data_IF_855852014569
#
_entry.id   IF_855852014569
#
_cell.length_a   1.000
_cell.length_b   1.000
_cell.length_c   1.000
_cell.angle_alpha   90.00
_cell.angle_beta   90.00
_cell.angle_gamma   90.00
#
_symmetry.space_group_name_H-M   'P 1'
#
loop_
_entity.id
_entity.type
_entity.pdbx_description
1 polymer ?
#
# COMPACT_ATOMS: atom_id res chain seq x y z
N UNK A 1 -14.13 3.62 -1.55
CA UNK A 1 -13.16 3.52 -1.73
C UNK A 1 -12.84 1.91 -1.59
N UNK A 2 -11.77 1.16 -2.44
CA UNK A 2 -11.77 -0.01 -1.70
C UNK A 2 -9.69 -0.45 -1.80
N UNK A 3 -9.42 -0.71 -0.69
CA UNK A 3 -7.99 -0.89 -0.01
C UNK A 3 -7.75 -2.82 -0.52
N UNK A 4 -7.45 -3.41 -1.10
CA UNK A 4 -6.29 -4.40 -1.23
C UNK A 4 -5.26 -4.63 -0.41
N UNK A 5 -4.90 -5.46 0.51
CA UNK A 5 -3.69 -5.75 1.01
C UNK A 5 -2.99 -7.23 0.88
N UNK A 6 -2.05 -6.80 0.16
CA UNK A 6 -1.00 -7.94 0.03
C UNK A 6 0.36 -7.66 0.99
N UNK A 7 1.28 -8.11 0.11
CA UNK A 7 3.04 -7.97 0.83
C UNK A 7 2.93 -9.64 1.57
N UNK A 8 4.19 -9.72 1.66
CA UNK A 8 5.07 -10.67 2.35
C UNK A 8 4.47 -10.92 3.87
N UNK A 9 4.03 -9.84 4.81
CA UNK A 9 4.09 -9.67 6.15
C UNK A 9 3.42 -8.63 6.45
N UNK A 10 2.20 -9.33 8.10
CA UNK A 10 1.48 -8.22 8.90
C UNK A 10 0.46 -7.59 7.85
N UNK A 11 -0.19 -8.24 7.23
CA UNK A 11 -1.20 -8.04 6.24
C UNK A 11 -2.30 -7.87 6.81
N UNK A 12 -2.86 -8.29 8.31
CA UNK A 12 -4.01 -8.28 9.35
C UNK A 12 -3.59 -7.03 10.00
N UNK A 13 -2.62 -6.84 10.40
CA UNK A 13 -1.95 -5.36 11.37
C UNK A 13 -2.60 -4.08 9.94
N UNK A 14 -1.95 -4.11 8.36
CA UNK A 14 -2.33 -3.36 7.67
C UNK A 14 -3.51 -3.44 7.72
N UNK A 15 -5.05 -4.24 7.47
CA UNK A 15 -5.74 -4.15 7.66
C UNK A 15 -6.81 -3.74 8.40
N UNK A 16 -6.52 -4.19 9.78
CA UNK A 16 -6.82 -3.54 10.81
C UNK A 16 -6.80 -1.81 10.85
N UNK A 17 -5.32 -1.30 10.58
CA UNK A 17 -4.84 0.16 10.73
C UNK A 17 -5.48 0.91 9.65
N UNK A 18 -6.20 0.19 8.75
CA UNK A 18 -6.83 1.29 7.88
C UNK A 18 -8.17 1.47 7.98
N UNK A 19 -8.94 0.36 8.53
CA UNK A 19 -10.01 -0.04 9.45
C UNK A 19 -10.53 1.28 10.40
N UNK A 20 -9.55 1.31 11.63
CA UNK A 20 -9.03 1.98 12.51
C UNK A 20 -8.86 3.66 12.52
N UNK A 21 -8.64 3.97 11.05
CA UNK A 21 -8.51 5.26 10.35
C UNK A 21 -9.66 5.79 9.53
N UNK A 22 -10.08 4.90 8.88
CA UNK A 22 -10.91 5.07 7.59
C UNK A 22 -12.76 4.78 7.93
N UNK A 23 -12.62 3.61 8.71
CA UNK A 23 -13.85 2.83 8.81
C UNK A 23 -14.52 2.38 7.84
N UNK A 24 -16.39 3.11 7.65
CA UNK A 24 -17.13 2.70 6.81
C UNK A 24 -16.34 3.24 5.53
N UNK A 25 -15.45 4.40 5.15
CA UNK A 25 -15.29 4.59 3.84
C UNK A 25 -14.40 4.01 3.28
N UNK A 26 -13.63 2.95 3.27
CA UNK A 26 -12.76 2.36 2.75
C UNK A 26 -13.24 0.92 3.17
N UNK A 27 -13.52 -0.13 1.97
CA UNK A 27 -13.78 -1.29 1.71
C UNK A 27 -12.05 -1.73 2.14
N UNK A 28 -11.79 -2.76 2.52
CA UNK A 28 -10.44 -3.52 3.35
C UNK A 28 -10.64 -4.84 2.61
N UNK A 29 -9.58 -5.62 1.94
CA UNK A 29 -9.47 -7.05 1.52
C UNK A 29 -8.29 -7.60 1.76
N UNK A 30 -8.05 -8.61 2.18
CA UNK A 30 -6.52 -8.95 2.50
C UNK A 30 -6.73 -10.27 1.43
N UNK A 31 -5.55 -10.14 0.43
CA UNK A 31 -5.36 -11.54 -0.26
C UNK A 31 -3.60 -11.61 -0.46
N UNK A 32 -3.37 -13.05 -1.44
CA UNK A 32 -2.25 -13.27 -1.94
C UNK A 32 -1.98 -11.86 -2.68
N UNK A 33 -0.63 -11.58 -2.92
CA UNK A 33 -0.10 -10.56 -3.60
C UNK A 33 -0.08 -10.64 -4.82
N UNK A 34 -0.20 -11.60 -5.79
CA UNK A 34 -1.10 -12.17 -7.58
C UNK A 34 -2.83 -11.88 -7.46
N UNK A 35 -2.98 -11.68 -5.89
CA UNK A 35 -4.57 -11.79 -6.94
C UNK A 35 -4.91 -10.48 -5.92
N UNK A 36 -4.41 -9.70 -5.24
CA UNK A 36 -4.29 -8.15 -4.92
C UNK A 36 -3.65 -7.34 -5.97
N UNK A 37 -2.76 -7.91 -6.58
CA UNK A 37 -2.38 -7.32 -7.92
C UNK A 37 -3.26 -7.17 -9.02
N UNK A 38 -3.86 -8.33 -9.36
CA UNK A 38 -4.66 -8.72 -10.76
C UNK A 38 -6.03 -7.82 -10.10
N UNK A 39 -6.49 -7.51 -8.94
CA UNK A 39 -7.59 -6.56 -8.61
C UNK A 39 -7.53 -5.50 -8.65
N UNK A 40 -6.25 -5.15 -8.53
CA UNK A 40 -5.85 -3.48 -9.24
C UNK A 40 -6.03 -3.11 -10.69
N UNK A 41 -5.34 -4.11 -11.12
CA UNK A 41 -4.99 -4.30 -12.82
C UNK A 41 -6.67 -4.28 -13.39
N UNK A 42 -7.75 -4.97 -12.47
CA UNK A 42 -8.81 -4.64 -13.21
C UNK A 42 -9.52 -4.01 -12.77
N UNK A 43 -9.46 -2.84 -12.08
CA UNK A 43 -9.89 -1.83 -11.81
C UNK A 43 -11.01 -2.23 -10.87
N UNK A 44 -11.28 -3.17 -9.69
CA UNK A 44 -11.49 -3.39 -8.69
C UNK A 44 -11.56 -3.33 -7.43
N UNK A 45 -10.31 -2.69 -7.34
CA UNK A 45 -9.67 -1.54 -6.25
C UNK A 45 -8.42 -0.76 -6.44
N UNK A 46 -8.78 0.18 -5.88
CA UNK A 46 -8.37 1.38 -6.01
C UNK A 46 -7.03 1.51 -5.04
N UNK A 47 -6.57 0.99 -4.39
CA UNK A 47 -5.34 1.26 -3.91
C UNK A 47 -4.77 -0.37 -3.02
N UNK A 48 -3.25 -1.02 -3.64
CA UNK A 48 -2.73 -2.04 -2.60
C UNK A 48 -1.86 -1.40 -1.69
N UNK A 49 -2.05 -1.96 -0.87
CA UNK A 49 -0.71 -1.69 0.33
C UNK A 49 -0.37 -2.93 0.70
N UNK A 50 1.32 -3.21 0.75
CA UNK A 50 2.15 -4.34 1.38
C UNK A 50 3.20 -3.62 2.00
N UNK A 51 3.55 -4.70 2.83
CA UNK A 51 4.41 -4.67 3.74
C UNK A 51 5.53 -6.07 3.74
N UNK A 52 6.85 -5.87 3.65
CA UNK A 52 8.29 -6.45 3.67
C UNK A 52 8.80 -6.20 4.69
N UNK A 53 10.67 -6.70 5.56
CA UNK A 53 11.18 -6.14 5.91
C UNK A 53 12.02 -4.21 5.64
N UNK A 54 12.15 -5.00 4.13
CA UNK A 54 12.76 -3.81 3.80
C UNK A 54 11.85 -2.88 2.94
N UNK A 55 10.77 -2.94 3.05
CA UNK A 55 9.67 -2.01 1.97
C UNK A 55 9.49 -1.89 0.59
N UNK A 56 10.54 -2.73 -0.39
CA UNK A 56 10.15 -3.24 -0.89
C UNK A 56 10.60 -4.25 -2.02
N UNK A 57 11.29 -5.06 -2.16
CA UNK A 57 10.96 -6.49 -2.54
C UNK A 57 9.65 -7.21 -2.63
N UNK A 58 9.68 -7.93 -0.47
CA UNK A 58 8.54 -8.75 -0.66
C UNK A 58 7.64 -7.90 -0.40
N UNK A 59 7.39 -6.39 -0.30
CA UNK A 59 6.04 -5.58 -0.29
C UNK A 59 5.46 -5.51 -1.75
N UNK A 60 6.48 -5.56 -2.95
CA UNK A 60 5.74 -4.82 -3.49
C UNK A 60 5.95 -6.32 -5.05
N UNK A 61 7.15 -6.80 -4.76
CA UNK A 61 7.59 -7.88 -6.15
C UNK A 61 6.38 -8.02 -7.40
N UNK A 62 5.37 -8.91 -6.87
CA UNK A 62 4.23 -9.22 -7.97
C UNK A 62 3.53 -8.36 -8.23
N UNK A 63 3.43 -6.84 -7.50
CA UNK A 63 2.11 -5.79 -7.94
C UNK A 63 3.21 -5.01 -9.10
N UNK A 64 4.59 -5.15 -8.92
CA UNK A 64 5.40 -4.59 -9.97
C UNK A 64 5.55 -5.22 -11.36
N UNK A 65 5.76 -6.45 -11.16
CA UNK A 65 5.59 -7.87 -12.23
C UNK A 65 4.25 -7.42 -12.77
N UNK A 66 3.07 -7.18 -12.07
CA UNK A 66 1.86 -7.22 -12.50
C UNK A 66 1.50 -5.94 -13.59
N UNK A 67 1.59 -4.56 -12.07
CA UNK A 67 0.99 -3.38 -12.50
C UNK A 67 1.68 -2.30 -13.88
N UNK A 68 3.69 -3.06 -13.55
CA UNK A 68 4.62 -2.53 -13.40
C UNK A 68 5.19 -1.57 -12.81
N UNK A 69 6.91 -1.21 -12.63
CA UNK A 69 7.32 -0.38 -11.73
C UNK A 69 6.64 0.98 -11.52
N UNK A 70 6.09 1.83 -12.77
CA UNK A 70 5.45 2.93 -13.08
C UNK A 70 4.02 3.31 -12.30
N UNK A 71 3.48 1.88 -11.74
CA UNK A 71 2.25 2.05 -10.87
C UNK A 71 2.38 1.30 -9.30
N UNK A 72 3.89 1.01 -8.97
CA UNK A 72 4.23 1.21 -7.48
C UNK A 72 5.06 2.16 -7.22
N UNK A 73 5.29 2.12 -6.29
CA UNK A 73 6.21 3.30 -4.96
C UNK A 73 6.62 2.69 -3.81
N UNK A 74 7.71 2.65 -3.65
CA UNK A 74 8.15 2.34 -2.54
C UNK A 74 7.90 3.72 -1.15
N UNK A 75 7.25 3.84 -0.60
CA UNK A 75 7.19 5.11 0.28
C UNK A 75 8.61 4.56 1.57
N UNK A 76 8.59 4.06 2.44
CA UNK A 76 9.36 3.72 3.34
C UNK A 76 10.40 2.32 3.08
N UNK A 77 12.13 2.30 3.27
CA UNK A 77 12.84 1.47 4.09
C UNK A 77 13.55 1.64 5.36
N UNK A 78 14.39 0.18 5.69
CA UNK A 78 15.02 0.43 6.84
C UNK A 78 15.60 1.92 7.23
N UNK A 79 15.63 2.62 8.21
CA UNK A 79 16.15 3.98 8.71
C UNK A 79 15.44 5.07 7.68
N UNK A 80 14.61 4.48 6.79
CA UNK A 80 14.33 6.07 5.62
C UNK A 80 12.65 5.61 6.51
N UNK A 81 12.09 6.61 7.26
CA UNK A 81 10.67 6.66 7.26
C UNK A 81 10.15 7.22 6.27
N UNK A 82 8.76 7.13 6.10
CA UNK A 82 7.79 7.90 5.01
C UNK A 82 7.50 9.30 5.70
N UNK A 83 8.00 10.15 4.79
CA UNK A 83 7.52 11.60 4.29
C UNK A 83 6.62 11.53 3.73
N UNK A 84 5.44 12.60 3.91
CA UNK A 84 4.52 12.96 3.20
C UNK A 84 4.20 13.41 2.01
N UNK A 85 5.57 14.71 2.06
CA UNK A 85 5.60 15.07 0.64
C UNK A 85 6.36 13.80 -0.48
N UNK A 86 6.64 13.02 -0.37
CA UNK A 86 6.65 11.43 -1.21
C UNK A 86 5.53 11.14 -1.56
N UNK A 87 4.83 11.30 -0.13
CA UNK A 87 3.71 10.48 -0.83
C UNK A 87 2.64 10.94 -1.58
N UNK A 88 2.40 12.41 -1.21
CA UNK A 88 1.71 12.97 -2.27
C UNK A 88 2.24 13.03 -3.85
N UNK A 89 3.46 13.31 -3.95
CA UNK A 89 4.24 13.42 -5.12
C UNK A 89 3.79 11.69 -5.95
N UNK A 90 4.40 10.75 -5.41
CA UNK A 90 3.77 9.69 -6.04
C UNK A 90 2.21 9.30 -6.32
N UNK A 91 1.20 10.21 -5.38
CA UNK A 91 -0.42 9.70 -5.51
C UNK A 91 -0.67 10.65 -6.96
N UNK A 92 -0.35 11.89 -6.84
CA UNK A 92 -0.26 12.74 -8.33
C UNK A 92 0.67 11.97 -9.70
N UNK A 93 1.25 11.05 -8.95
CA UNK A 93 2.44 10.75 -10.26
C UNK A 93 1.75 9.48 -10.86
N UNK A 94 0.01 9.13 -9.93
CA UNK A 94 -0.80 8.42 -10.92
C UNK A 94 -0.52 7.36 -9.78
N UNK A 95 0.60 6.64 -9.01
CA UNK A 95 1.08 5.39 -8.28
C UNK A 95 -0.13 4.50 -7.30
N UNK A 96 -0.59 3.36 -7.19
CA UNK A 96 -0.92 2.67 -7.12
C UNK A 96 -1.30 1.73 -5.84
N UNK A 97 -0.16 0.96 -5.75
CA UNK A 97 0.26 0.35 -5.26
C UNK A 97 1.56 0.52 -4.06
N UNK A 98 1.40 0.41 -3.02
CA UNK A 98 2.51 1.09 -2.06
C UNK A 98 3.02 -0.09 -1.16
N UNK A 99 4.34 0.17 -1.00
CA UNK A 99 5.55 -0.84 -0.27
C UNK A 99 5.79 -0.21 1.08
N UNK A 100 5.98 -0.44 1.97
CA UNK A 100 6.53 0.10 3.23
C UNK A 100 6.75 -0.92 3.97
N UNK A 101 7.97 -0.48 5.13
CA UNK A 101 8.70 -1.85 5.82
C UNK A 101 7.58 -2.33 7.20
N UNK A 102 7.42 -2.85 7.33
CA UNK A 102 6.98 -3.37 8.72
C UNK A 102 7.11 -2.40 9.76
N UNK A 103 7.98 -2.25 10.00
CA UNK A 103 8.31 -1.48 11.22
C UNK A 103 7.57 0.17 11.08
N UNK A 104 7.27 0.25 9.70
CA UNK A 104 6.83 1.82 9.56
C UNK A 104 5.23 1.57 9.92
N UNK A 105 4.79 0.80 9.49
CA UNK A 105 3.54 0.62 8.95
C UNK A 105 2.32 1.30 9.84
N UNK A 106 2.96 1.98 10.75
CA UNK A 106 1.42 2.86 11.74
C UNK A 106 1.62 4.15 11.06
N UNK A 107 2.92 4.80 10.76
CA UNK A 107 3.26 5.57 10.27
C UNK A 107 3.30 5.57 8.67
N UNK A 108 3.04 4.78 7.95
CA UNK A 108 2.34 4.74 6.76
C UNK A 108 1.56 4.70 6.01
N UNK A 109 0.56 3.96 6.97
CA UNK A 109 -1.05 3.32 6.93
C UNK A 109 -1.33 4.75 6.88
N UNK A 110 -1.29 5.59 8.07
CA UNK A 110 -1.54 7.01 8.43
C UNK A 110 -1.33 7.97 7.37
N UNK A 111 -0.22 8.41 7.07
CA UNK A 111 0.13 9.37 5.80
C UNK A 111 -0.23 8.83 4.52
N UNK A 112 -0.20 7.70 4.26
CA UNK A 112 -0.75 7.51 2.85
C UNK A 112 -2.88 7.47 2.90
N UNK A 113 -3.74 7.26 4.06
CA UNK A 113 -4.95 7.65 4.12
C UNK A 113 -5.15 8.90 4.05
N UNK A 114 -4.18 9.88 5.02
CA UNK A 114 -4.23 11.09 5.20
C UNK A 114 -4.46 11.61 3.89
N UNK A 115 -3.77 11.21 2.81
CA UNK A 115 -3.38 11.63 1.80
C UNK A 115 -4.46 11.56 0.45
N UNK A 116 -5.17 10.32 1.06
CA UNK A 116 -6.03 9.86 0.04
C UNK A 116 -7.24 9.96 0.22
N UNK A 117 -7.86 10.27 1.22
CA UNK A 117 -8.72 10.79 1.69
C UNK A 117 -9.61 12.28 2.04
N UNK A 118 -8.46 12.71 2.21
CA UNK A 118 -8.64 14.52 1.95
C UNK A 118 -9.15 14.83 1.05
#
# INVERSE_FOLDING_TARGET
MKIVVGGQVDKQKIAKKIKEIAGDQVEVEIMDDIKAANTIKQGKADYYFGACHTGGGGALGMAMAILSSTKCATISMPAKPPKEEKIVEELEAGKVAFGFTSDHLEKAVTLLLKNILN
#
